data_IF_898401911817
#
_entry.id   IF_898401911817
#
_cell.length_a   1.000
_cell.length_b   1.000
_cell.length_c   1.000
_cell.angle_alpha   90.00
_cell.angle_beta   90.00
_cell.angle_gamma   90.00
#
_symmetry.space_group_name_H-M   'P 1'
#
loop_
_entity.id
_entity.type
_entity.pdbx_description
1 polymer ?
#
# COMPACT_ATOMS: atom_id res chain seq x y z
N UNK A 1 15.07 -66.94 -51.57
CA UNK A 1 15.92 -66.36 -51.47
C UNK A 1 15.83 -65.30 -50.25
N UNK A 2 16.60 -65.65 -49.04
CA UNK A 2 16.16 -64.53 -47.87
C UNK A 2 17.30 -63.68 -47.29
N UNK A 3 17.52 -62.55 -47.16
CA UNK A 3 17.75 -61.86 -46.30
C UNK A 3 19.21 -62.43 -45.55
N UNK A 4 20.40 -61.35 -45.25
CA UNK A 4 21.23 -61.00 -44.01
C UNK A 4 21.91 -59.61 -44.73
N UNK A 5 22.39 -58.55 -43.73
CA UNK A 5 23.05 -58.28 -42.36
C UNK A 5 24.72 -57.99 -42.88
N UNK A 6 24.59 -56.95 -42.78
CA UNK A 6 26.24 -56.64 -41.99
C UNK A 6 26.37 -54.94 -42.05
N UNK A 7 26.53 -54.71 -40.41
CA UNK A 7 26.81 -53.39 -39.86
C UNK A 7 28.39 -53.00 -40.12
N UNK A 8 28.47 -51.68 -40.65
CA UNK A 8 30.52 -51.68 -40.37
C UNK A 8 29.91 -50.81 -39.16
N UNK A 9 31.34 -51.13 -37.73
CA UNK A 9 31.50 -50.21 -36.89
C UNK A 9 32.39 -49.34 -37.25
N UNK A 10 32.30 -48.27 -36.92
CA UNK A 10 33.51 -47.19 -36.54
C UNK A 10 33.08 -46.49 -35.50
N UNK A 11 33.73 -46.66 -34.78
CA UNK A 11 33.58 -45.59 -33.00
C UNK A 11 34.45 -44.12 -33.79
N UNK A 12 33.22 -43.49 -32.83
CA UNK A 12 33.71 -42.12 -32.86
C UNK A 12 33.24 -41.98 -31.49
N UNK A 13 34.37 -41.53 -30.36
CA UNK A 13 33.83 -40.94 -29.46
C UNK A 13 33.09 -39.26 -29.58
N UNK A 14 32.07 -39.10 -28.66
CA UNK A 14 32.60 -38.16 -27.85
C UNK A 14 31.08 -37.60 -27.67
N UNK A 15 30.97 -37.90 -26.15
CA UNK A 15 29.70 -37.72 -24.96
C UNK A 15 29.17 -36.72 -24.82
N UNK A 16 28.34 -35.97 -25.77
CA UNK A 16 27.25 -34.97 -25.39
C UNK A 16 26.95 -34.43 -23.84
N UNK A 17 27.81 -33.03 -24.12
CA UNK A 17 27.92 -31.70 -23.17
C UNK A 17 26.43 -31.68 -22.18
N UNK A 18 27.15 -32.24 -20.95
CA UNK A 18 25.67 -31.78 -20.36
C UNK A 18 26.18 -29.97 -19.86
N UNK A 19 25.15 -29.10 -20.40
CA UNK A 19 24.88 -27.56 -19.96
C UNK A 19 23.83 -28.15 -18.51
N UNK A 20 24.35 -28.16 -17.69
CA UNK A 20 23.37 -27.72 -16.24
C UNK A 20 22.86 -26.37 -16.07
N UNK A 21 21.87 -26.03 -16.68
CA UNK A 21 21.06 -24.77 -16.52
C UNK A 21 20.93 -24.03 -14.62
N UNK A 22 21.73 -23.70 -14.26
CA UNK A 22 21.66 -23.55 -12.84
C UNK A 22 20.41 -21.98 -13.16
N UNK A 23 18.99 -22.42 -12.57
CA UNK A 23 18.14 -21.81 -12.70
C UNK A 23 18.47 -20.51 -11.26
N UNK A 24 18.74 -19.44 -11.85
CA UNK A 24 18.90 -18.29 -10.84
C UNK A 24 18.01 -17.63 -10.45
N UNK A 25 17.17 -18.27 -9.45
CA UNK A 25 15.98 -18.00 -8.56
C UNK A 25 16.30 -16.63 -8.23
N UNK A 26 16.41 -15.61 -8.77
CA UNK A 26 16.76 -14.10 -7.71
C UNK A 26 15.65 -14.07 -6.97
N UNK A 27 15.69 -14.34 -5.70
CA UNK A 27 14.20 -13.99 -4.91
C UNK A 27 14.43 -12.47 -4.37
N UNK A 28 14.00 -11.53 -5.05
CA UNK A 28 13.21 -10.50 -4.84
C UNK A 28 13.04 -10.53 -3.07
N UNK A 29 13.83 -10.06 -1.86
CA UNK A 29 13.83 -10.11 -0.68
C UNK A 29 13.22 -8.37 -0.86
N UNK A 30 12.47 -8.20 -0.77
CA UNK A 30 11.49 -6.83 -1.23
C UNK A 30 11.41 -6.37 0.44
N UNK A 31 12.57 -5.67 1.21
CA UNK A 31 12.89 -5.27 2.50
C UNK A 31 11.48 -4.35 2.48
N UNK A 32 10.73 -4.54 3.61
CA UNK A 32 9.51 -3.19 3.59
C UNK A 32 10.35 -2.86 4.63
N UNK A 33 10.91 -1.35 3.94
CA UNK A 33 11.66 -0.32 5.00
C UNK A 33 10.85 0.21 5.71
N UNK A 34 10.88 -0.09 7.22
CA UNK A 34 9.75 0.40 8.38
C UNK A 34 9.81 1.38 8.22
N UNK A 35 8.99 2.09 7.25
CA UNK A 35 8.99 3.68 7.30
C UNK A 35 8.91 4.19 8.82
N UNK A 36 9.96 5.00 9.84
CA UNK A 36 9.97 5.49 10.61
C UNK A 36 9.34 6.77 10.63
N UNK A 37 8.33 7.13 12.03
CA UNK A 37 7.58 8.24 12.30
C UNK A 37 7.92 9.54 11.86
N UNK A 38 7.65 10.20 10.64
CA UNK A 38 8.15 11.60 10.65
C UNK A 38 8.79 12.21 11.88
N UNK A 39 9.47 13.10 11.64
CA UNK A 39 10.18 13.50 12.80
C UNK A 39 9.47 14.73 12.85
N UNK A 40 9.65 15.85 14.03
CA UNK A 40 8.78 16.73 14.17
C UNK A 40 9.21 17.93 13.57
N UNK A 41 9.98 17.77 12.42
CA UNK A 41 9.89 18.86 11.32
C UNK A 41 9.34 18.64 10.03
N UNK A 42 8.62 17.19 9.89
CA UNK A 42 8.25 16.83 8.54
C UNK A 42 6.76 17.83 8.56
N UNK A 43 6.94 18.68 7.06
CA UNK A 43 6.03 19.41 6.87
C UNK A 43 4.70 18.32 6.25
N UNK A 44 3.60 18.00 6.84
CA UNK A 44 2.52 16.97 6.54
C UNK A 44 1.58 18.00 5.58
N UNK A 45 0.43 16.87 5.02
CA UNK A 45 -0.60 17.58 4.28
C UNK A 45 -1.55 16.56 4.47
N UNK A 46 -2.97 17.07 4.29
CA UNK A 46 -3.98 16.18 4.62
C UNK A 46 -4.41 15.88 3.53
N UNK A 47 -4.49 14.91 3.67
CA UNK A 47 -4.66 13.74 2.30
C UNK A 47 -6.29 13.61 2.38
N UNK A 48 -6.93 13.17 3.30
CA UNK A 48 -8.20 12.57 3.45
C UNK A 48 -8.75 13.81 4.58
N UNK A 49 -10.27 13.98 4.29
CA UNK A 49 -10.91 14.41 5.41
C UNK A 49 -12.59 13.53 4.95
N UNK A 50 -13.07 13.41 6.27
CA UNK A 50 -14.26 12.80 6.30
C UNK A 50 -14.85 12.91 7.53
N UNK A 51 -16.32 13.49 7.09
CA UNK A 51 -17.08 13.87 8.24
C UNK A 51 -18.38 13.05 8.95
N UNK A 52 -18.35 12.87 10.13
CA UNK A 52 -19.24 12.15 10.92
C UNK A 52 -20.16 12.83 11.75
N UNK A 53 -21.37 11.87 12.03
CA UNK A 53 -21.91 12.72 13.26
C UNK A 53 -21.35 13.73 14.10
N UNK A 54 -21.38 15.02 14.32
CA UNK A 54 -20.34 15.30 15.36
C UNK A 54 -18.82 15.23 15.57
N UNK A 55 -18.32 14.93 14.59
CA UNK A 55 -16.91 14.46 14.48
C UNK A 55 -16.31 14.50 13.05
N UNK A 56 -15.03 14.61 12.99
CA UNK A 56 -14.18 15.07 11.94
C UNK A 56 -13.11 14.17 11.84
N UNK A 57 -13.11 13.51 10.86
CA UNK A 57 -11.91 13.00 10.53
C UNK A 57 -10.85 13.60 9.43
N UNK A 58 -9.07 13.32 10.12
CA UNK A 58 -8.50 13.99 8.93
C UNK A 58 -6.80 12.98 8.92
N UNK A 59 -6.68 12.86 7.65
CA UNK A 59 -5.66 11.50 7.78
C UNK A 59 -4.45 12.53 6.72
N UNK A 60 -3.29 12.55 7.74
CA UNK A 60 -2.03 13.59 7.03
C UNK A 60 -0.82 12.60 6.51
N UNK A 61 -0.30 12.91 5.47
CA UNK A 61 0.98 12.04 4.93
C UNK A 61 2.06 13.41 4.70
N UNK A 62 3.10 12.95 4.93
CA UNK A 62 4.50 13.43 4.56
C UNK A 62 3.85 14.63 3.52
N UNK A 63 4.56 15.68 3.52
CA UNK A 63 4.25 16.47 1.98
C UNK A 63 5.35 15.26 1.14
N UNK A 64 6.45 14.79 0.97
CA UNK A 64 7.31 14.38 0.08
C UNK A 64 6.81 13.40 -0.17
N UNK A 65 6.06 12.50 0.29
CA UNK A 65 5.20 11.51 0.01
C UNK A 65 3.44 11.61 -0.85
N UNK A 66 2.80 12.67 -0.65
CA UNK A 66 1.55 12.84 -1.14
C UNK A 66 1.68 12.68 -2.56
N UNK A 67 3.13 14.11 -3.09
CA UNK A 67 2.76 14.36 -4.75
C UNK A 67 3.26 12.75 -5.12
N UNK A 68 3.67 11.95 -4.36
CA UNK A 68 4.01 10.61 -5.75
C UNK A 68 4.12 9.58 -4.84
N UNK A 69 2.66 9.43 -4.48
CA UNK A 69 2.37 7.58 -3.41
C UNK A 69 2.14 7.30 -4.63
N UNK A 70 2.41 6.15 -5.03
CA UNK A 70 2.30 5.29 -5.83
C UNK A 70 1.33 3.55 -5.41
N UNK A 71 0.66 3.08 -6.17
CA UNK A 71 -0.07 2.18 -6.34
C UNK A 71 1.05 1.01 -5.34
N UNK A 72 0.29 0.08 -4.53
CA UNK A 72 0.87 -0.59 -3.26
C UNK A 72 2.19 -0.03 -2.56
N UNK A 73 2.10 1.33 -2.22
CA UNK A 73 2.47 2.13 -1.38
C UNK A 73 2.07 2.12 0.15
N UNK A 74 2.80 1.78 1.09
CA UNK A 74 2.79 1.82 2.40
C UNK A 74 3.27 3.09 3.13
N UNK A 75 3.23 3.96 3.61
CA UNK A 75 3.77 5.09 4.16
C UNK A 75 2.94 5.22 5.81
N UNK A 76 3.64 5.82 6.66
CA UNK A 76 3.48 5.90 7.79
C UNK A 76 2.78 7.42 7.67
N UNK A 77 1.53 8.02 8.47
CA UNK A 77 0.64 9.10 8.42
C UNK A 77 0.33 9.19 9.73
N UNK A 78 -0.62 10.53 9.69
CA UNK A 78 -1.03 10.79 11.10
C UNK A 78 -2.69 10.58 10.66
N UNK A 79 -3.75 10.28 11.77
CA UNK A 79 -4.76 10.36 11.64
C UNK A 79 -5.29 11.41 13.05
N UNK A 80 -6.00 12.10 12.68
CA UNK A 80 -7.05 12.93 14.03
C UNK A 80 -8.21 12.50 13.97
N UNK A 81 -9.07 12.28 15.24
CA UNK A 81 -10.10 12.44 15.52
C UNK A 81 -10.11 13.65 16.19
N UNK A 82 -11.46 14.57 15.77
CA UNK A 82 -11.65 15.92 16.05
C UNK A 82 -12.83 15.55 16.56
N UNK A 83 -12.80 15.51 18.18
CA UNK A 83 -14.15 15.53 18.69
C UNK A 83 -14.59 16.98 19.64
N UNK A 84 -14.08 18.04 18.92
CA UNK A 84 -14.29 19.22 19.62
C UNK A 84 -15.86 19.31 19.87
N UNK A 85 -16.87 19.35 19.22
CA UNK A 85 -17.83 19.10 19.56
C UNK A 85 -18.54 18.55 21.03
N UNK A 86 -17.54 17.63 21.37
CA UNK A 86 -17.87 17.18 22.89
C UNK A 86 -16.62 17.69 23.92
N UNK A 87 -16.15 18.17 23.29
CA UNK A 87 -14.76 19.18 24.36
C UNK A 87 -13.79 18.04 24.56
N UNK A 88 -13.80 16.96 23.44
CA UNK A 88 -12.21 16.57 23.36
C UNK A 88 -11.64 16.84 21.99
N UNK A 89 -10.22 17.02 22.58
CA UNK A 89 -9.09 17.50 21.63
C UNK A 89 -8.50 16.92 20.66
N UNK A 90 -7.86 16.71 19.72
CA UNK A 90 -7.25 16.30 18.57
C UNK A 90 -6.57 15.39 18.86
N UNK A 91 -6.24 13.97 19.28
CA UNK A 91 -5.12 13.31 19.66
C UNK A 91 -4.57 13.12 17.89
N UNK A 92 -3.23 13.41 17.56
CA UNK A 92 -2.63 12.68 16.28
C UNK A 92 -2.07 11.21 16.37
N UNK A 93 -2.80 10.53 15.96
CA UNK A 93 -2.36 9.04 16.13
C UNK A 93 -1.89 8.58 15.25
N UNK A 94 -0.26 8.10 15.02
CA UNK A 94 -0.08 7.47 13.80
C UNK A 94 -0.51 6.18 13.40
N UNK A 95 -0.37 6.32 12.14
CA UNK A 95 -1.27 5.42 11.13
C UNK A 95 -0.08 4.88 9.94
N UNK A 96 -0.81 3.75 9.36
CA UNK A 96 -0.33 2.50 8.25
C UNK A 96 -1.05 2.69 7.14
N UNK A 97 -0.95 4.05 6.20
CA UNK A 97 -1.45 4.54 5.26
C UNK A 97 -1.26 3.35 3.35
N UNK A 98 -1.96 2.98 2.89
CA UNK A 98 -1.94 1.99 1.66
C UNK A 98 -2.18 2.58 0.72
N UNK A 99 -1.68 2.75 -0.32
CA UNK A 99 -2.79 3.20 -1.73
C UNK A 99 -2.68 1.72 -2.27
N UNK A 100 -3.98 1.06 -3.04
CA UNK A 100 -4.16 0.22 -3.60
C UNK A 100 -3.16 -0.13 -4.48
N UNK A 101 -2.68 -1.65 -4.71
CA UNK A 101 -2.35 -1.44 -6.76
C UNK A 101 -2.93 -0.79 -7.62
N UNK A 102 -4.09 -1.23 -7.73
CA UNK A 102 -4.96 -0.31 -8.55
C UNK A 102 -5.53 0.92 -8.28
N UNK A 103 -4.89 1.65 -7.35
CA UNK A 103 -4.89 3.02 -7.17
C UNK A 103 -6.19 3.62 -6.96
N UNK A 104 -7.38 2.04 -6.54
CA UNK A 104 -9.16 2.76 -5.99
C UNK A 104 -8.97 2.56 -4.71
N UNK A 105 -8.28 2.11 -3.92
CA UNK A 105 -8.52 2.29 -2.18
C UNK A 105 -7.51 2.53 -1.45
N UNK A 106 -7.53 3.49 -0.52
CA UNK A 106 -6.59 3.70 0.36
C UNK A 106 -7.08 2.83 1.65
N UNK A 107 -6.52 2.54 2.35
CA UNK A 107 -6.01 1.69 3.44
C UNK A 107 -5.62 2.73 4.59
N UNK A 108 -6.25 2.81 5.37
CA UNK A 108 -6.05 3.54 6.90
C UNK A 108 -6.20 2.30 8.04
N UNK A 109 -4.79 2.08 8.48
CA UNK A 109 -4.53 0.96 9.32
C UNK A 109 -4.08 1.36 10.82
N UNK A 110 -4.92 1.49 11.53
CA UNK A 110 -4.83 2.03 13.23
C UNK A 110 -3.86 1.04 13.93
N UNK A 111 -2.79 0.83 13.23
CA UNK A 111 -1.91 -0.47 13.62
C UNK A 111 -1.70 -0.75 15.42
N UNK A 112 -1.52 0.80 15.99
CA UNK A 112 -1.07 0.53 17.27
C UNK A 112 -2.46 0.25 18.32
N UNK A 113 -3.97 0.57 17.92
CA UNK A 113 -5.04 0.43 18.32
C UNK A 113 -5.62 -1.16 18.15
N UNK A 114 -5.22 -1.95 17.47
CA UNK A 114 -5.84 -3.21 16.98
C UNK A 114 -7.09 -3.11 16.57
N UNK A 115 -7.51 -1.80 15.86
CA UNK A 115 -8.62 -1.83 15.35
C UNK A 115 -8.58 -2.36 13.58
N UNK A 116 -9.46 -2.74 13.36
CA UNK A 116 -9.86 -3.08 11.69
C UNK A 116 -9.31 -1.81 10.71
N UNK A 117 -8.32 -2.60 9.45
CA UNK A 117 -8.22 -1.01 8.81
C UNK A 117 -9.55 -0.58 8.07
N UNK A 118 -9.57 0.69 7.91
CA UNK A 118 -10.13 1.82 6.91
C UNK A 118 -10.04 1.46 5.54
N UNK A 119 -11.10 0.72 4.48
CA UNK A 119 -10.35 1.35 3.50
C UNK A 119 -11.78 2.27 2.85
N UNK A 120 -10.93 3.07 2.20
CA UNK A 120 -11.72 4.56 1.89
C UNK A 120 -11.28 4.23 -0.07
N UNK A 121 -12.70 4.22 -0.71
CA UNK A 121 -12.49 4.60 -2.23
C UNK A 121 -11.50 6.19 -2.48
N UNK A 122 -10.99 5.90 -3.09
CA UNK A 122 -9.98 6.95 -3.67
C UNK A 122 -10.63 8.43 -4.47
N UNK A 123 -11.75 8.11 -4.49
CA UNK A 123 -13.09 9.06 -5.25
C UNK A 123 -13.60 9.76 -3.98
N UNK A 124 -13.57 9.37 -2.54
CA UNK A 124 -14.24 9.40 -1.53
C UNK A 124 -15.60 8.08 -1.71
N UNK A 125 -16.32 9.00 -0.25
CA UNK A 125 -17.03 7.67 -0.01
C UNK A 125 -17.39 7.46 1.14
N UNK A 126 -19.02 6.52 1.46
CA UNK A 126 -18.82 6.35 3.13
C UNK A 126 -17.79 5.35 3.79
N UNK A 127 -17.23 5.44 4.70
CA UNK A 127 -17.28 4.94 5.46
C UNK A 127 -17.37 4.76 7.20
N UNK A 128 -16.70 3.39 7.47
CA UNK A 128 -16.69 3.24 9.14
C UNK A 128 -15.09 3.40 9.80
N UNK A 129 -14.34 4.40 10.28
CA UNK A 129 -13.16 4.87 10.42
C UNK A 129 -13.24 4.23 11.97
N UNK A 130 -13.65 3.82 13.05
CA UNK A 130 -13.73 3.41 14.45
C UNK A 130 -15.67 3.73 14.34
N UNK A 131 -15.59 2.46 14.95
CA UNK A 131 -17.29 1.70 15.13
C UNK A 131 -17.76 2.49 15.94
N UNK A 132 -16.96 3.22 16.64
CA UNK A 132 -17.66 3.98 18.09
C UNK A 132 -17.84 5.31 17.49
N UNK A 133 -17.38 5.72 16.95
CA UNK A 133 -17.38 7.20 16.74
C UNK A 133 -17.60 7.66 15.01
N UNK A 134 -17.01 7.20 14.49
CA UNK A 134 -17.06 7.42 13.16
C UNK A 134 -17.93 6.99 12.31
N UNK A 135 -18.48 6.15 13.03
CA UNK A 135 -19.61 5.07 11.82
C UNK A 135 -20.08 5.84 10.72
N UNK A 136 -20.40 5.89 9.39
CA UNK A 136 -21.10 6.39 7.99
C UNK A 136 -20.32 7.89 7.76
N UNK A 137 -19.40 7.72 8.03
CA UNK A 137 -17.90 9.08 8.02
C UNK A 137 -18.34 9.24 6.59
N UNK A 138 -18.60 10.45 6.40
CA UNK A 138 -18.48 10.19 4.21
C UNK A 138 -16.96 11.47 4.18
N UNK A 139 -16.22 10.26 3.64
CA UNK A 139 -15.04 11.21 2.99
C UNK A 139 -15.04 11.56 1.38
N UNK A 140 -14.51 12.49 1.49
CA UNK A 140 -13.87 13.48 0.44
C UNK A 140 -13.13 12.63 -0.14
N UNK A 141 -12.77 12.98 -1.92
CA UNK A 141 -11.21 12.26 -2.49
C UNK A 141 -10.16 12.41 -1.73
N UNK A 142 -9.19 11.47 -1.71
CA UNK A 142 -8.08 11.60 -1.74
C UNK A 142 -7.13 12.21 -2.03
N UNK A 143 -6.14 13.44 -1.63
CA UNK A 143 -5.76 14.44 -2.03
C UNK A 143 -6.51 15.62 -2.82
N UNK A 144 -7.76 14.95 -1.91
CA UNK A 144 -8.68 17.06 -2.23
C UNK A 144 -7.76 18.72 -1.97
N UNK A 145 -6.57 17.81 -1.43
CA UNK A 145 -6.06 19.55 -1.72
C UNK A 145 -4.99 19.59 -2.30
N UNK A 146 -4.40 18.78 -3.04
CA UNK A 146 -3.96 19.19 -4.53
C UNK A 146 -5.08 19.79 -5.70
N UNK A 147 -4.01 21.00 -5.97
CA UNK A 147 -4.56 22.14 -7.17
C UNK A 147 -4.96 21.52 -8.49
N UNK A 148 -4.24 19.91 -8.52
CA UNK A 148 -4.01 19.10 -9.94
C UNK A 148 -4.73 18.31 -9.60
N UNK A 149 -5.61 17.92 -8.76
CA UNK A 149 -6.76 16.59 -8.09
C UNK A 149 -7.94 16.84 -9.33
N UNK A 150 -7.82 15.73 -10.37
CA UNK A 150 -8.45 15.07 -11.48
C UNK A 150 -8.42 15.91 -12.91
N UNK A 151 -7.30 16.62 -13.10
CA UNK A 151 -7.06 16.74 -14.65
C UNK A 151 -6.17 15.94 -14.98
#
# INVERSE_FOLDING_TARGET
MLRSIAMRGGYALVRRSLVAAISVCSICLATAAAAKPPGDEAVMIRMITCDGEGVRMEVYLPLSVDRHMRGGQSVIGYYTLDLTDVNKGKPLEPVRVTLSTDQKTVTVDQYLRGLPPTRIPVTGGTVDFDQRFAKHAKCGPFRSQDPDFGN
#
